data_IF_788296278724
#
_entry.id   IF_788296278724
#
_cell.length_a   1.000
_cell.length_b   1.000
_cell.length_c   1.000
_cell.angle_alpha   90.00
_cell.angle_beta   90.00
_cell.angle_gamma   90.00
#
_symmetry.space_group_name_H-M   'P 1'
#
loop_
_entity.id
_entity.type
_entity.pdbx_description
1 polymer ?
#
# COMPACT_ATOMS: atom_id res chain seq x y z
N UNK A 1 -7.70 13.41 4.65
CA UNK A 1 -8.13 12.05 4.07
C UNK A 1 -9.37 13.13 2.95
N UNK A 2 -9.32 13.34 2.13
CA UNK A 2 -10.45 13.78 0.64
C UNK A 2 -10.98 12.83 0.52
N UNK A 3 -12.48 12.42 -0.19
CA UNK A 3 -13.21 12.00 -0.81
C UNK A 3 -12.62 10.93 -1.76
N UNK A 4 -11.52 11.75 -2.81
CA UNK A 4 -10.73 11.03 -3.65
C UNK A 4 -10.06 9.88 -3.30
N UNK A 5 -8.86 10.42 -2.28
CA UNK A 5 -8.00 9.52 -1.40
C UNK A 5 -8.52 7.99 -1.01
N UNK A 6 -10.22 8.57 -0.10
CA UNK A 6 -10.73 7.51 0.17
C UNK A 6 -11.77 6.13 -0.82
N UNK A 7 -11.92 7.08 -2.12
CA UNK A 7 -12.61 6.24 -3.22
C UNK A 7 -11.27 5.28 -3.68
N UNK A 8 -10.25 5.76 -4.21
CA UNK A 8 -8.95 5.55 -4.54
C UNK A 8 -8.53 4.15 -3.85
N UNK A 9 -8.43 3.99 -2.49
CA UNK A 9 -7.69 3.48 -1.60
C UNK A 9 -8.90 2.18 -1.24
N UNK A 10 -10.16 2.27 -1.50
CA UNK A 10 -11.30 1.90 -1.30
C UNK A 10 -11.44 0.98 -2.93
N UNK A 11 -10.78 1.30 -4.00
CA UNK A 11 -11.28 1.03 -5.22
C UNK A 11 -10.10 0.14 -5.31
N UNK A 12 -8.84 0.43 -4.85
CA UNK A 12 -7.89 -0.70 -4.90
C UNK A 12 -7.69 -1.42 -3.73
N UNK A 13 -8.26 -1.71 -2.95
CA UNK A 13 -8.47 -2.96 -1.90
C UNK A 13 -9.56 -3.83 -2.61
N UNK A 14 -10.28 -3.26 -3.42
CA UNK A 14 -11.37 -4.06 -4.06
C UNK A 14 -10.77 -4.72 -5.46
N UNK A 15 -9.41 -3.99 -5.90
CA UNK A 15 -9.35 -4.64 -7.63
C UNK A 15 -7.81 -5.59 -6.37
N UNK A 16 -7.30 -5.67 -6.06
CA UNK A 16 -5.85 -6.20 -4.84
C UNK A 16 -7.24 -7.75 -4.31
N UNK A 17 -8.08 -7.63 -3.66
CA UNK A 17 -9.49 -8.87 -3.52
C UNK A 17 -9.64 -9.48 -4.66
N UNK A 18 -9.88 -8.86 -5.79
CA UNK A 18 -10.49 -9.76 -6.93
C UNK A 18 -9.54 -10.14 -7.59
N UNK A 19 -8.24 -9.66 -7.28
CA UNK A 19 -7.34 -10.36 -8.26
C UNK A 19 -6.96 -12.13 -7.67
N UNK A 20 -7.25 -11.86 -6.42
CA UNK A 20 -6.52 -13.26 -5.98
C UNK A 20 -5.05 -13.85 -5.78
N UNK A 21 -4.68 -12.45 -5.99
CA UNK A 21 -2.77 -12.34 -6.10
C UNK A 21 -2.04 -13.06 -4.45
N UNK A 22 -3.04 -11.98 -3.66
CA UNK A 22 -2.71 -12.02 -2.23
C UNK A 22 -3.18 -12.97 -1.49
N UNK A 23 -2.46 -13.59 -0.45
CA UNK A 23 -2.95 -14.54 0.34
C UNK A 23 -3.98 -14.78 1.00
N UNK A 24 -4.83 -13.73 1.11
CA UNK A 24 -5.88 -13.48 1.84
C UNK A 24 -6.66 -12.45 1.22
N UNK A 25 -8.11 -12.16 2.30
CA UNK A 25 -8.31 -11.09 1.98
C UNK A 25 -7.49 -9.95 2.92
N UNK A 26 -7.71 -8.78 2.23
CA UNK A 26 -7.23 -7.33 2.76
C UNK A 26 -7.93 -6.75 3.82
N UNK A 27 -6.90 -6.87 5.13
CA UNK A 27 -7.21 -5.93 6.64
C UNK A 27 -7.20 -4.74 6.79
N UNK A 28 -6.47 -4.17 5.72
CA UNK A 28 -6.10 -2.87 5.54
C UNK A 28 -7.55 -1.85 6.22
N UNK A 29 -6.88 -0.85 6.88
CA UNK A 29 -7.53 -0.02 7.13
C UNK A 29 -7.73 1.18 6.50
N UNK A 30 -8.97 1.56 5.78
CA UNK A 30 -9.12 3.18 5.13
C UNK A 30 -9.61 4.12 6.21
N UNK A 31 -9.38 4.68 6.61
CA UNK A 31 -9.81 5.66 8.05
C UNK A 31 -9.22 7.41 7.63
N UNK A 32 -10.01 8.05 8.19
CA UNK A 32 -9.31 9.56 8.10
C UNK A 32 -8.10 9.64 8.85
N UNK A 33 -6.70 10.61 8.12
CA UNK A 33 -5.86 10.62 8.70
C UNK A 33 -5.70 11.53 9.98
N UNK A 34 -5.43 10.90 11.28
CA UNK A 34 -5.39 11.74 12.50
C UNK A 34 -4.11 12.70 12.89
N UNK A 35 -3.94 13.09 13.68
CA UNK A 35 -2.42 13.63 14.47
C UNK A 35 -1.98 12.69 13.83
N UNK A 36 -0.62 13.15 13.28
CA UNK A 36 0.63 12.48 13.45
C UNK A 36 1.82 12.73 14.46
N UNK A 37 2.01 12.39 14.73
CA UNK A 37 3.04 12.17 16.08
C UNK A 37 4.84 11.75 15.41
N UNK A 38 5.43 12.80 15.43
CA UNK A 38 6.60 12.41 14.88
C UNK A 38 7.32 11.67 15.57
N UNK A 39 7.79 10.55 15.30
CA UNK A 39 9.16 9.66 15.86
C UNK A 39 10.32 10.48 15.71
N UNK A 40 11.02 10.06 17.29
CA UNK A 40 12.44 10.20 17.60
C UNK A 40 13.25 10.65 16.41
N UNK A 41 14.57 11.61 16.42
CA UNK A 41 15.49 11.57 15.25
C UNK A 41 16.06 10.50 14.84
N UNK A 42 16.26 9.56 15.92
CA UNK A 42 17.34 8.37 15.54
C UNK A 42 16.28 7.20 14.60
N UNK A 43 14.66 7.68 14.18
CA UNK A 43 14.25 6.34 13.87
C UNK A 43 13.82 6.97 12.42
N UNK A 44 13.96 8.34 11.80
CA UNK A 44 14.04 9.32 10.92
C UNK A 44 15.21 8.52 9.44
N UNK A 45 15.33 8.22 8.57
CA UNK A 45 15.87 7.84 7.77
C UNK A 45 16.83 7.12 7.95
N UNK A 46 16.54 6.03 8.92
CA UNK A 46 17.45 4.95 9.31
C UNK A 46 17.71 3.94 8.56
N UNK A 47 17.09 3.80 7.47
CA UNK A 47 17.46 2.34 6.93
C UNK A 47 18.87 3.23 5.63
N UNK A 48 18.54 4.44 5.67
CA UNK A 48 19.76 5.24 4.75
C UNK A 48 20.78 5.33 5.68
N UNK A 49 20.48 5.47 6.71
CA UNK A 49 22.06 5.82 7.93
C UNK A 49 22.71 4.74 7.74
N UNK A 50 22.10 3.49 7.94
CA UNK A 50 22.11 2.17 8.51
C UNK A 50 21.60 1.56 7.23
N UNK A 51 22.00 0.99 6.31
CA UNK A 51 22.13 -0.04 4.62
C UNK A 51 21.47 -1.08 5.48
N UNK A 52 22.57 -1.88 5.98
CA UNK A 52 22.56 -3.47 6.41
C UNK A 52 21.51 -3.51 7.73
N UNK A 53 20.78 -2.69 8.17
CA UNK A 53 19.74 -2.42 9.43
C UNK A 53 18.56 -3.11 9.03
N UNK A 54 18.13 -3.42 10.23
CA UNK A 54 16.85 -4.09 10.38
C UNK A 54 15.41 -4.24 9.47
N UNK A 55 15.15 -4.72 8.60
CA UNK A 55 14.03 -4.41 7.41
C UNK A 55 13.18 -6.05 7.07
N UNK A 56 11.98 -6.00 7.71
CA UNK A 56 11.22 -7.43 6.79
C UNK A 56 10.76 -7.18 5.66
N UNK A 57 10.51 -6.24 4.64
CA UNK A 57 10.06 -5.19 3.54
C UNK A 57 10.65 -5.56 2.37
N UNK A 58 10.24 -6.30 1.34
CA UNK A 58 10.55 -6.39 -0.17
C UNK A 58 9.61 -6.37 -0.89
N UNK A 59 9.97 -5.91 -2.35
CA UNK A 59 8.70 -6.04 -3.61
C UNK A 59 8.51 -7.36 -3.90
N UNK A 60 6.83 -7.92 -3.61
CA UNK A 60 7.15 -9.42 -4.15
C UNK A 60 6.44 -9.04 -6.48
N UNK A 61 6.91 -9.29 -6.91
CA UNK A 61 6.94 -9.34 -8.59
C UNK A 61 6.16 -9.54 -8.49
N UNK A 62 4.97 -10.95 -8.22
CA UNK A 62 3.52 -11.06 -8.65
C UNK A 62 2.43 -10.62 -7.52
N UNK A 63 2.75 -9.60 -6.57
CA UNK A 63 1.78 -8.87 -5.72
C UNK A 63 1.77 -7.25 -6.87
N UNK A 64 1.11 -7.70 -8.29
CA UNK A 64 1.18 -6.42 -9.09
C UNK A 64 -0.45 -6.36 -9.86
N UNK A 65 -1.09 -5.80 -9.92
CA UNK A 65 -1.86 -5.69 -10.57
C UNK A 65 -2.29 -4.96 -11.77
N UNK A 66 -2.75 -5.29 -12.70
CA UNK A 66 -2.58 -5.09 -14.12
C UNK A 66 -3.09 -3.54 -14.44
N UNK A 67 -2.75 -3.13 -15.05
CA UNK A 67 -3.04 -1.50 -15.14
C UNK A 67 -4.85 -0.92 -15.78
N UNK A 68 -5.55 -0.70 -15.18
CA UNK A 68 -6.71 -0.15 -15.02
C UNK A 68 -6.97 0.04 -16.65
N UNK A 69 -6.65 0.82 -17.52
CA UNK A 69 -6.14 1.09 -18.73
C UNK A 69 -6.29 -0.21 -19.78
N UNK A 70 -5.86 -0.87 -18.95
CA UNK A 70 -5.38 -2.24 -19.76
C UNK A 70 -6.52 -3.35 -19.73
N UNK A 71 -6.86 -3.28 -18.40
CA UNK A 71 -8.45 -3.77 -18.12
C UNK A 71 -9.55 -3.80 -18.80
N UNK A 72 -10.08 -2.20 -18.51
CA UNK A 72 -10.91 -1.43 -19.23
C UNK A 72 -10.79 -2.06 -20.62
N UNK A 73 -9.79 -2.29 -21.41
CA UNK A 73 -9.71 -2.61 -22.94
C UNK A 73 -10.56 -4.41 -23.23
N UNK A 74 -10.24 -5.13 -21.80
CA UNK A 74 -10.10 -6.34 -21.99
C UNK A 74 -11.58 -7.09 -21.61
N UNK A 75 -12.79 -6.16 -21.01
CA UNK A 75 -13.60 -6.32 -21.17
C UNK A 75 -15.00 -5.55 -22.00
#
# INVERSE_FOLDING_TARGET
MNDEQKRVGEDTIADVNASGLWPGKVVTEVTPASVFWEAEPEHQDYLKRYPDGYTCHFPRPNWKLPKRAEMQRAG
#
